data_IF_613813884303
#
_entry.id   IF_613813884303
#
_cell.length_a   1.000
_cell.length_b   1.000
_cell.length_c   1.000
_cell.angle_alpha   90.00
_cell.angle_beta   90.00
_cell.angle_gamma   90.00
#
_symmetry.space_group_name_H-M   'P 1'
#
loop_
_entity.id
_entity.type
_entity.pdbx_description
1 polymer ?
#
# COMPACT_ATOMS: atom_id res chain seq x y z
N UNK A 1 -20.83 30.61 15.35
CA UNK A 1 -21.58 29.37 15.61
C UNK A 1 -21.35 27.96 15.62
N UNK A 2 -20.55 27.20 16.38
CA UNK A 2 -20.05 25.87 16.63
C UNK A 2 -21.29 24.62 16.23
N UNK A 3 -21.04 23.62 14.89
CA UNK A 3 -21.63 23.18 14.01
C UNK A 3 -22.24 21.96 15.48
N UNK A 4 -23.23 21.93 15.76
CA UNK A 4 -23.79 20.40 16.25
C UNK A 4 -23.54 19.29 15.43
N UNK A 5 -22.24 18.24 15.82
CA UNK A 5 -21.72 17.67 15.25
C UNK A 5 -22.35 16.41 15.78
N UNK A 6 -23.49 15.38 15.82
CA UNK A 6 -23.50 14.61 16.33
C UNK A 6 -22.97 13.03 17.16
N UNK A 7 -21.83 13.20 18.38
CA UNK A 7 -20.90 12.02 18.49
C UNK A 7 -21.31 10.49 18.46
N UNK A 8 -22.65 10.65 18.01
CA UNK A 8 -23.64 8.83 17.77
C UNK A 8 -22.83 8.12 16.99
N UNK A 9 -21.80 8.19 15.56
CA UNK A 9 -21.65 8.23 14.73
C UNK A 9 -20.60 7.96 14.70
N UNK A 10 -19.80 8.05 16.03
CA UNK A 10 -17.96 7.91 16.18
C UNK A 10 -17.95 6.35 16.07
N UNK A 11 -16.87 5.77 14.96
CA UNK A 11 -16.74 4.64 14.93
C UNK A 11 -17.62 3.54 14.55
N UNK A 12 -19.10 4.15 14.33
CA UNK A 12 -19.91 2.86 13.24
C UNK A 12 -19.35 1.86 12.46
N UNK A 13 -18.48 2.60 11.28
CA UNK A 13 -18.14 2.01 10.22
C UNK A 13 -16.66 0.98 10.31
N UNK A 14 -15.77 1.19 11.16
CA UNK A 14 -14.74 0.36 11.51
C UNK A 14 -14.97 -0.91 12.41
N UNK A 15 -16.37 -0.08 13.57
CA UNK A 15 -16.64 -1.62 14.07
C UNK A 15 -17.72 -2.43 13.43
N UNK A 16 -18.38 -1.78 12.32
CA UNK A 16 -19.26 -2.49 11.62
C UNK A 16 -18.26 -3.96 10.38
N UNK A 17 -17.29 -3.25 9.91
CA UNK A 17 -16.51 -4.09 9.04
C UNK A 17 -15.68 -5.19 9.92
N UNK A 18 -16.01 -6.19 9.44
CA UNK A 18 -15.37 -7.39 9.68
C UNK A 18 -13.86 -7.24 9.58
N UNK A 19 -13.31 -8.08 11.01
CA UNK A 19 -11.79 -7.91 11.01
C UNK A 19 -11.36 -9.06 10.28
N UNK A 20 -10.99 -8.71 9.27
CA UNK A 20 -9.87 -9.99 8.33
C UNK A 20 -8.19 -9.91 8.69
N UNK A 21 -8.06 -11.15 9.30
CA UNK A 21 -6.89 -11.28 9.66
C UNK A 21 -5.28 -10.99 8.34
N UNK A 22 -4.04 -10.62 8.65
CA UNK A 22 -3.41 -10.74 7.73
C UNK A 22 -3.06 -12.36 7.49
N UNK A 23 -2.30 -12.02 6.12
CA UNK A 23 -1.88 -13.72 5.66
C UNK A 23 -0.24 -13.17 6.01
N UNK A 24 0.02 -14.80 6.08
CA UNK A 24 1.38 -15.15 6.61
C UNK A 24 2.16 -14.57 4.97
N UNK A 25 3.01 -13.63 5.19
CA UNK A 25 4.24 -13.66 3.96
C UNK A 25 5.46 -14.15 4.76
N UNK A 26 6.05 -14.25 3.55
CA UNK A 26 8.01 -14.44 3.42
C UNK A 26 8.68 -13.17 4.02
N UNK A 27 9.69 -13.02 5.11
CA UNK A 27 10.15 -12.23 5.15
C UNK A 27 11.03 -11.55 4.06
N UNK A 28 10.34 -9.84 3.77
CA UNK A 28 11.19 -9.17 3.16
C UNK A 28 12.69 -8.46 3.73
N UNK A 29 13.38 -8.57 2.50
CA UNK A 29 14.54 -8.11 1.96
C UNK A 29 14.39 -6.40 2.87
N UNK A 30 15.13 -6.60 3.70
CA UNK A 30 15.54 -5.24 4.34
C UNK A 30 17.19 -4.24 3.55
N UNK A 31 17.37 -3.28 3.89
CA UNK A 31 18.09 -2.46 4.21
C UNK A 31 18.72 -2.42 1.83
N UNK A 32 20.14 -2.70 1.93
CA UNK A 32 20.50 -2.62 0.86
C UNK A 32 19.78 -3.83 -0.81
N UNK A 33 20.00 -5.18 0.25
CA UNK A 33 19.32 -5.81 -0.59
C UNK A 33 18.01 -5.73 -1.22
N UNK A 34 17.30 -4.86 -0.46
CA UNK A 34 15.78 -4.31 -0.69
C UNK A 34 15.89 -3.46 -1.98
N UNK A 35 16.68 -2.62 -2.17
CA UNK A 35 17.31 -1.49 -2.87
C UNK A 35 18.05 -1.93 -3.91
N UNK A 36 18.61 -3.45 -4.28
CA UNK A 36 19.15 -3.63 -5.15
C UNK A 36 17.90 -4.58 -5.92
N UNK A 37 16.75 -5.31 -5.55
CA UNK A 37 15.83 -5.62 -5.90
C UNK A 37 14.83 -5.01 -6.37
N UNK A 38 15.04 -3.69 -6.10
CA UNK A 38 13.75 -2.61 -6.79
C UNK A 38 14.38 -2.09 -7.71
N UNK A 39 15.46 -1.74 -7.39
CA UNK A 39 16.48 -1.37 -9.10
C UNK A 39 16.94 -2.44 -9.70
N UNK A 40 16.69 -3.92 -9.45
CA UNK A 40 16.35 -4.38 -11.09
C UNK A 40 15.48 -4.53 -12.02
N UNK A 41 14.31 -4.48 -10.98
CA UNK A 41 12.64 -4.28 -11.34
C UNK A 41 13.04 -3.04 -12.27
N UNK A 42 13.18 -1.95 -12.00
CA UNK A 42 12.54 -1.12 -12.55
C UNK A 42 13.68 -1.07 -13.79
N UNK A 43 15.09 -1.28 -13.81
CA UNK A 43 15.46 -1.52 -15.38
C UNK A 43 15.07 -2.42 -15.95
N UNK A 44 14.28 -3.38 -15.62
CA UNK A 44 14.31 -4.63 -16.75
C UNK A 44 12.60 -4.11 -16.87
N UNK A 45 11.59 -3.26 -16.50
CA UNK A 45 11.09 -2.38 -16.87
C UNK A 45 11.18 -1.68 -17.82
N UNK A 46 12.34 -0.99 -18.00
CA UNK A 46 12.39 -0.13 -18.86
C UNK A 46 12.35 1.57 -18.16
N UNK A 47 12.17 1.62 -17.20
CA UNK A 47 11.64 3.13 -16.21
C UNK A 47 12.65 4.15 -16.82
N UNK A 48 13.73 3.61 -16.67
CA UNK A 48 15.01 4.57 -16.95
C UNK A 48 15.40 4.99 -18.69
N UNK A 49 14.55 4.04 -19.18
CA UNK A 49 14.78 3.96 -20.87
C UNK A 49 13.51 4.43 -21.55
N UNK A 50 12.35 4.20 -21.19
CA UNK A 50 11.22 4.71 -21.42
C UNK A 50 10.25 6.23 -20.63
N UNK A 51 11.12 5.98 -19.63
CA UNK A 51 10.17 6.86 -18.73
C UNK A 51 9.05 6.71 -17.81
N UNK A 52 8.30 5.54 -18.30
CA UNK A 52 7.06 5.14 -18.06
C UNK A 52 7.23 3.55 -17.70
N UNK A 53 6.07 3.27 -16.49
CA UNK A 53 6.37 2.22 -15.98
C UNK A 53 5.34 2.24 -15.08
N UNK A 54 4.57 1.17 -14.92
CA UNK A 54 2.91 0.57 -14.22
C UNK A 54 3.75 0.09 -12.88
N UNK A 55 3.54 0.36 -11.68
CA UNK A 55 4.43 0.25 -10.85
C UNK A 55 3.28 -0.79 -10.03
N UNK A 56 1.78 -0.51 -10.02
CA UNK A 56 0.87 -2.18 -9.58
C UNK A 56 0.01 -1.83 -10.57
N UNK A 57 -0.17 -2.23 -11.73
CA UNK A 57 -1.37 -2.47 -12.66
C UNK A 57 -2.75 -3.17 -11.64
N UNK A 58 -3.58 -2.62 -11.33
CA UNK A 58 -4.87 -3.00 -10.90
C UNK A 58 -5.65 -3.52 -12.67
N UNK A 59 -6.01 -5.18 -12.78
CA UNK A 59 -6.63 -5.39 -13.67
C UNK A 59 -8.49 -4.49 -13.49
#
# INVERSE_FOLDING_TARGET
MAKNIPLNRAGKVRNQTAKVPKKEKERAKTGRARRREMYSRRVEQGLFKNGTMRFNPQF
#
